data_IF_662571455471
#
_entry.id   IF_662571455471
#
_cell.length_a   1.000
_cell.length_b   1.000
_cell.length_c   1.000
_cell.angle_alpha   90.00
_cell.angle_beta   90.00
_cell.angle_gamma   90.00
#
_symmetry.space_group_name_H-M   'P 1'
#
loop_
_entity.id
_entity.type
_entity.pdbx_description
1 polymer ?
#
# COMPACT_ATOMS: atom_id res chain seq x y z
N UNK A 1 -32.07 -58.04 -3.77
CA UNK A 1 -30.79 -57.06 -4.11
C UNK A 1 -31.59 -55.43 -4.34
N UNK A 2 -30.80 -54.74 -3.39
CA UNK A 2 -31.29 -53.16 -3.83
C UNK A 2 -31.61 -53.05 -2.12
N UNK A 3 -30.27 -51.58 -1.18
CA UNK A 3 -30.34 -51.19 -0.21
C UNK A 3 -28.96 -50.14 -0.32
N UNK A 4 -28.15 -50.16 -1.42
CA UNK A 4 -26.70 -49.72 -1.75
C UNK A 4 -26.57 -48.10 -2.54
N UNK A 5 -27.83 -47.77 -2.72
CA UNK A 5 -27.77 -46.88 -3.70
C UNK A 5 -28.42 -45.40 -3.30
N UNK A 6 -28.72 -45.26 -1.43
CA UNK A 6 -29.05 -44.05 -1.26
C UNK A 6 -28.04 -43.90 0.01
N UNK A 7 -27.14 -44.49 0.53
CA UNK A 7 -26.20 -43.94 1.19
C UNK A 7 -25.20 -43.35 0.57
N UNK A 8 -24.98 -43.62 -0.51
CA UNK A 8 -23.94 -42.57 -1.25
C UNK A 8 -24.15 -41.27 -1.71
N UNK A 9 -25.28 -41.03 -2.04
CA UNK A 9 -26.25 -39.88 -2.25
C UNK A 9 -26.46 -38.55 -1.15
N UNK A 10 -26.87 -39.54 -0.11
CA UNK A 10 -26.66 -39.15 1.18
C UNK A 10 -25.38 -38.44 1.86
N UNK A 11 -24.43 -38.97 1.66
CA UNK A 11 -22.96 -38.79 2.25
C UNK A 11 -22.19 -38.02 1.46
N UNK A 12 -22.63 -37.90 0.32
CA UNK A 12 -22.14 -36.46 -1.47
C UNK A 12 -22.82 -35.32 -0.47
N UNK A 13 -24.66 -35.38 -0.34
CA UNK A 13 -24.84 -34.26 0.36
C UNK A 13 -24.62 -33.57 0.73
N UNK A 14 -24.13 -34.41 2.40
CA UNK A 14 -23.82 -34.13 3.42
C UNK A 14 -21.57 -33.51 3.49
N UNK A 15 -21.54 -33.85 2.25
CA UNK A 15 -19.68 -33.30 2.02
C UNK A 15 -20.15 -31.73 1.44
N UNK A 16 -20.98 -32.14 0.72
CA UNK A 16 -21.38 -30.54 -0.07
C UNK A 16 -21.78 -29.38 0.99
N UNK A 17 -22.57 -29.78 1.59
CA UNK A 17 -22.92 -29.08 2.64
C UNK A 17 -21.67 -28.67 3.90
N UNK A 18 -21.24 -29.59 4.40
CA UNK A 18 -19.86 -29.03 4.92
C UNK A 18 -18.99 -28.02 4.11
N UNK A 19 -18.35 -28.53 3.34
CA UNK A 19 -17.34 -27.93 2.19
C UNK A 19 -18.11 -26.66 1.89
N UNK A 20 -18.90 -25.78 1.66
CA UNK A 20 -20.15 -24.93 1.33
C UNK A 20 -20.06 -24.41 2.92
N UNK A 21 -20.11 -24.89 4.02
CA UNK A 21 -20.08 -24.29 5.40
C UNK A 21 -18.83 -24.09 5.64
N UNK A 22 -17.98 -24.53 4.78
CA UNK A 22 -16.17 -24.19 5.31
C UNK A 22 -15.97 -23.06 4.56
N UNK A 23 -16.56 -23.29 3.32
CA UNK A 23 -15.67 -22.10 2.12
C UNK A 23 -15.96 -20.96 2.41
N UNK A 24 -17.55 -20.63 2.90
CA UNK A 24 -18.67 -19.83 4.14
C UNK A 24 -17.54 -19.32 4.97
N UNK A 25 -17.15 -19.99 5.87
CA UNK A 25 -15.96 -19.46 6.84
C UNK A 25 -14.86 -19.39 6.26
N UNK A 26 -13.98 -19.62 5.18
CA UNK A 26 -12.60 -19.31 4.79
C UNK A 26 -12.69 -17.81 4.25
N UNK A 27 -13.87 -17.61 3.47
CA UNK A 27 -14.28 -16.23 2.66
C UNK A 27 -14.83 -15.16 3.83
N UNK A 28 -15.16 -15.57 5.01
CA UNK A 28 -15.47 -14.69 6.11
C UNK A 28 -14.13 -14.35 6.91
N UNK A 29 -13.71 -14.86 7.01
CA UNK A 29 -12.10 -14.80 7.61
C UNK A 29 -11.60 -14.11 6.79
N UNK A 30 -11.03 -14.54 5.63
CA UNK A 30 -10.22 -13.81 4.84
C UNK A 30 -10.83 -12.43 4.71
N UNK A 31 -12.09 -11.74 4.41
CA UNK A 31 -12.49 -10.54 5.11
C UNK A 31 -12.11 -9.89 6.06
N UNK A 32 -12.51 -10.84 7.19
CA UNK A 32 -12.02 -10.27 8.58
C UNK A 32 -10.82 -9.85 8.77
N UNK A 33 -9.91 -10.61 8.24
CA UNK A 33 -8.26 -10.12 7.98
C UNK A 33 -8.30 -9.20 7.49
N UNK A 34 -8.50 -9.04 6.09
CA UNK A 34 -8.44 -7.55 5.07
C UNK A 34 -9.17 -6.31 5.63
N UNK A 35 -10.02 -6.55 6.62
CA UNK A 35 -10.66 -5.16 7.23
C UNK A 35 -9.70 -5.03 8.74
N UNK A 36 -9.58 -6.05 9.27
CA UNK A 36 -8.36 -5.41 10.41
C UNK A 36 -7.13 -4.53 10.13
N UNK A 37 -6.84 -5.29 8.80
CA UNK A 37 -5.73 -4.77 7.73
C UNK A 37 -5.73 -3.49 7.42
N UNK A 38 -6.59 -3.08 7.19
CA UNK A 38 -7.29 -1.76 6.81
C UNK A 38 -7.39 -0.86 8.08
N UNK A 39 -8.13 -1.38 9.05
CA UNK A 39 -7.75 -0.44 10.34
C UNK A 39 -7.17 -0.21 10.70
N UNK A 40 -5.71 -1.50 10.82
CA UNK A 40 -5.04 -0.87 11.67
C UNK A 40 -3.69 -0.09 11.01
N UNK A 41 -4.00 0.04 9.65
CA UNK A 41 -3.09 0.68 8.94
C UNK A 41 -3.50 2.25 8.58
N UNK A 42 -5.19 2.25 8.99
CA UNK A 42 -5.94 3.55 8.95
C UNK A 42 -5.43 4.62 10.76
N UNK A 43 -5.40 3.15 11.51
CA UNK A 43 -5.21 3.62 12.87
C UNK A 43 -3.62 4.23 12.45
N UNK A 44 -2.25 3.48 12.23
CA UNK A 44 -1.17 4.03 12.61
C UNK A 44 -1.17 5.52 11.72
N UNK A 45 -1.77 5.74 10.45
CA UNK A 45 -1.67 7.01 9.67
C UNK A 45 -2.39 8.07 10.41
N UNK A 46 -3.10 8.05 11.23
CA UNK A 46 -4.14 8.75 12.56
C UNK A 46 -3.04 9.26 13.06
N UNK A 47 -2.47 8.25 14.10
CA UNK A 47 -1.61 8.26 14.76
C UNK A 47 -0.41 9.23 14.80
N UNK A 48 0.50 8.84 13.34
CA UNK A 48 1.59 9.79 12.86
C UNK A 48 1.11 11.02 12.56
N UNK A 49 0.17 11.34 11.90
CA UNK A 49 -0.68 12.89 11.54
C UNK A 49 -0.46 13.61 12.71
N UNK A 50 -1.00 13.15 13.79
CA UNK A 50 -1.37 13.72 15.36
C UNK A 50 -0.12 13.73 15.95
N UNK A 51 1.30 12.76 16.20
CA UNK A 51 2.48 13.07 16.27
C UNK A 51 2.85 14.32 15.48
N UNK A 52 2.88 14.57 14.18
CA UNK A 52 4.06 15.21 13.36
C UNK A 52 2.96 16.82 13.63
N UNK A 53 2.28 16.90 13.76
CA UNK A 53 1.37 18.38 14.44
C UNK A 53 1.73 18.59 15.80
N UNK A 54 1.65 17.58 16.73
CA UNK A 54 1.87 18.08 18.24
C UNK A 54 3.94 18.49 18.23
N UNK A 55 4.35 17.72 17.91
CA UNK A 55 6.23 17.80 17.21
C UNK A 55 6.47 18.93 16.92
N UNK A 56 5.53 19.62 15.43
CA UNK A 56 5.24 20.48 14.85
C UNK A 56 4.79 21.92 15.90
N UNK A 57 4.11 21.71 16.37
CA UNK A 57 3.81 22.41 17.78
C UNK A 57 4.66 23.07 18.55
N UNK A 58 5.45 22.03 19.44
CA UNK A 58 6.73 22.16 20.57
C UNK A 58 7.54 22.61 19.37
N UNK A 59 8.03 22.22 18.52
CA UNK A 59 9.16 22.79 17.68
C UNK A 59 9.09 24.12 17.29
N UNK A 60 7.75 24.64 16.98
CA UNK A 60 7.48 26.21 16.91
C UNK A 60 7.45 26.46 17.83
N UNK A 61 7.04 26.60 18.95
CA UNK A 61 6.72 27.33 20.25
C UNK A 61 8.35 27.50 21.04
N UNK A 62 8.77 26.43 20.51
CA UNK A 62 10.25 26.18 21.18
C UNK A 62 10.97 27.25 20.04
N UNK A 63 11.20 27.23 19.09
CA UNK A 63 11.73 28.09 17.86
C UNK A 63 11.52 29.76 18.49
N UNK A 64 10.28 30.07 18.61
CA UNK A 64 9.40 31.45 18.58
C UNK A 64 10.06 31.71 20.38
N UNK A 65 10.32 31.02 21.46
CA UNK A 65 11.07 31.50 22.81
C UNK A 65 12.03 31.47 22.36
N UNK A 66 13.13 30.20 21.44
CA UNK A 66 14.74 30.74 21.68
C UNK A 66 14.55 32.11 20.65
N UNK A 67 13.86 32.48 19.86
CA UNK A 67 14.23 33.61 19.14
C UNK A 67 13.70 34.91 20.44
N UNK A 68 12.36 35.01 20.72
CA UNK A 68 12.52 35.74 22.00
C UNK A 68 13.69 35.83 23.07
N UNK A 69 14.37 34.54 23.27
CA UNK A 69 15.24 34.75 24.63
C UNK A 69 17.13 34.92 23.90
N UNK A 70 16.71 34.74 22.87
CA UNK A 70 18.16 34.87 22.07
C UNK A 70 19.18 33.82 22.98
N UNK A 71 18.14 32.65 23.43
CA UNK A 71 19.28 31.63 23.99
C UNK A 71 19.35 30.33 23.11
N UNK A 72 20.21 29.96 22.43
CA UNK A 72 20.45 29.35 21.52
C UNK A 72 20.65 27.64 21.84
N UNK A 73 20.56 27.69 22.66
CA UNK A 73 20.35 26.38 23.88
C UNK A 73 19.07 25.24 24.03
N UNK A 74 18.33 26.38 23.05
CA UNK A 74 16.83 25.69 23.21
C UNK A 74 16.53 25.54 21.96
N UNK A 75 17.54 25.66 21.26
CA UNK A 75 17.12 24.56 19.85
C UNK A 75 17.95 23.14 19.87
N UNK A 76 18.56 22.86 21.41
CA UNK A 76 19.30 21.73 21.07
C UNK A 76 18.05 20.08 21.21
N UNK A 77 16.95 20.55 21.87
CA UNK A 77 16.11 19.20 21.41
C UNK A 77 14.97 19.39 20.48
N UNK A 78 15.23 20.20 19.78
CA UNK A 78 14.56 20.72 17.97
C UNK A 78 14.90 19.35 17.26
N UNK A 79 16.59 19.18 17.26
CA UNK A 79 17.12 18.00 16.64
C UNK A 79 16.59 16.51 17.09
N UNK A 80 16.20 16.02 17.85
CA UNK A 80 16.17 14.76 18.22
C UNK A 80 14.26 14.54 17.61
N UNK A 81 13.68 15.60 18.16
CA UNK A 81 12.51 15.44 17.75
C UNK A 81 12.07 15.54 15.90
N UNK A 82 13.00 16.35 14.98
CA UNK A 82 12.72 16.08 13.42
C UNK A 82 12.99 14.94 13.35
N UNK A 83 14.43 14.32 13.99
CA UNK A 83 14.78 13.06 13.46
C UNK A 83 14.04 12.15 13.47
N UNK A 84 13.17 11.95 15.18
CA UNK A 84 12.07 11.12 15.49
C UNK A 84 11.18 10.89 14.55
N UNK A 85 10.63 12.12 13.92
CA UNK A 85 9.43 11.94 12.94
C UNK A 85 10.00 11.78 12.10
N UNK A 86 11.48 12.31 11.32
CA UNK A 86 11.83 11.51 9.74
C UNK A 86 11.90 10.22 10.11
N UNK A 87 12.20 9.38 11.17
CA UNK A 87 12.86 7.87 11.23
C UNK A 87 10.99 7.30 10.77
N UNK A 88 9.67 8.18 11.59
CA UNK A 88 8.56 7.45 11.11
C UNK A 88 7.99 7.32 10.44
N UNK A 89 8.14 8.54 9.58
CA UNK A 89 7.86 9.01 7.73
C UNK A 89 8.27 7.33 7.00
N UNK A 90 10.14 7.36 7.31
CA UNK A 90 10.42 6.91 6.43
C UNK A 90 9.88 5.40 6.67
N UNK A 91 9.69 4.61 7.81
CA UNK A 91 9.32 3.54 8.32
C UNK A 91 7.64 3.23 7.74
N UNK A 92 6.85 4.26 7.78
CA UNK A 92 5.76 4.24 7.08
C UNK A 92 5.65 4.00 6.10
N UNK A 93 6.47 4.62 5.16
CA UNK A 93 6.57 4.49 3.61
C UNK A 93 7.15 3.28 3.24
N UNK A 94 8.56 2.93 3.84
CA UNK A 94 8.30 1.38 3.39
C UNK A 94 7.58 0.54 3.58
N UNK A 95 6.95 0.21 4.25
CA UNK A 95 5.89 -0.35 4.88
C UNK A 95 4.95 -0.73 3.24
N UNK A 96 4.23 0.35 2.92
CA UNK A 96 3.64 0.94 1.66
C UNK A 96 4.21 -0.48 0.66
N UNK A 97 5.31 0.48 0.58
CA UNK A 97 6.38 -0.36 -0.72
C UNK A 97 6.47 -1.30 -0.89
N UNK A 98 6.71 -2.47 0.45
CA UNK A 98 6.50 -4.21 0.70
C UNK A 98 5.39 -4.59 0.46
N UNK A 99 4.46 -3.88 0.90
CA UNK A 99 2.71 -4.45 0.39
C UNK A 99 2.49 -4.02 -1.09
N UNK A 100 2.15 -3.01 -1.57
CA UNK A 100 2.74 -2.99 -3.10
C UNK A 100 3.01 -4.11 -3.66
N UNK A 101 4.84 -4.11 -3.52
CA UNK A 101 5.64 -5.18 -4.37
C UNK A 101 4.99 -6.22 -4.10
N UNK A 102 4.63 -7.20 -2.71
CA UNK A 102 3.89 -8.22 -2.41
C UNK A 102 3.16 -8.34 -3.02
N UNK A 103 1.98 -7.79 -3.39
CA UNK A 103 0.12 -7.34 -4.18
C UNK A 103 1.21 -7.69 -5.82
N UNK A 104 1.83 -7.06 -5.98
CA UNK A 104 2.64 -6.98 -7.24
C UNK A 104 2.87 -8.30 -7.96
N UNK A 105 3.76 -8.89 -6.59
CA UNK A 105 3.86 -10.22 -6.95
C UNK A 105 3.05 -11.41 -6.94
N UNK A 106 2.00 -11.14 -6.40
CA UNK A 106 0.79 -12.08 -6.35
C UNK A 106 0.44 -11.99 -7.75
N UNK A 107 0.09 -11.29 -7.86
CA UNK A 107 -0.99 -10.32 -8.91
C UNK A 107 0.13 -11.35 -10.43
N UNK A 108 1.59 -11.14 -10.50
CA UNK A 108 2.22 -11.28 -11.27
C UNK A 108 2.90 -12.93 -11.50
N UNK A 109 2.39 -13.55 -10.50
CA UNK A 109 2.82 -15.09 -10.27
C UNK A 109 1.46 -15.92 -10.64
N UNK A 110 0.33 -15.54 -10.87
CA UNK A 110 -1.01 -15.91 -10.98
C UNK A 110 -1.24 -16.03 -12.03
N UNK A 111 -1.11 -17.45 -13.24
CA UNK A 111 -1.30 -17.26 -14.55
C UNK A 111 -2.52 -16.96 -14.94
N UNK A 112 -3.51 -17.01 -14.55
CA UNK A 112 -4.66 -16.33 -14.59
C UNK A 112 -4.46 -14.88 -14.71
N UNK A 113 -4.04 -14.03 -13.94
CA UNK A 113 -4.28 -12.47 -13.90
C UNK A 113 -3.10 -12.00 -14.71
N UNK A 114 -2.00 -13.07 -15.46
CA UNK A 114 -1.08 -12.61 -16.43
C UNK A 114 -1.47 -12.58 -17.81
N UNK A 115 -2.79 -12.86 -17.97
CA UNK A 115 -3.74 -12.43 -19.14
C UNK A 115 -4.88 -11.09 -19.20
N UNK A 116 -5.07 -11.00 -17.93
CA UNK A 116 -5.62 -9.86 -17.52
C UNK A 116 -4.68 -8.65 -17.43
N UNK A 117 -3.14 -8.70 -17.51
CA UNK A 117 -2.29 -7.48 -17.47
C UNK A 117 -1.91 -6.86 -18.24
N UNK A 118 -1.83 -8.56 -19.65
CA UNK A 118 -1.65 -8.28 -20.93
C UNK A 118 -2.80 -6.86 -21.28
N UNK A 119 -2.37 -5.76 -20.95
CA UNK A 119 -2.63 -4.18 -21.52
C UNK A 119 -3.27 -4.48 -22.87
N UNK A 120 -4.42 -3.90 -23.19
CA UNK A 120 -5.34 -3.82 -24.44
C UNK A 120 -4.55 -3.00 -26.12
N UNK A 121 -2.65 -3.00 -25.32
CA UNK A 121 -2.51 -2.46 -26.37
C UNK A 121 -0.94 -3.14 -26.37
N UNK A 122 -0.46 -4.53 -25.70
CA UNK A 122 0.25 -5.14 -25.93
C UNK A 122 1.68 -4.87 -25.27
N UNK A 123 2.39 -5.39 -24.85
CA UNK A 123 3.90 -5.12 -24.24
C UNK A 123 4.34 -4.05 -25.02
N UNK A 124 4.36 -2.72 -24.06
CA UNK A 124 5.26 -1.60 -24.49
C UNK A 124 6.69 -1.97 -24.49
N UNK A 125 7.01 -2.09 -26.07
CA UNK A 125 8.82 -2.70 -25.65
C UNK A 125 9.37 -1.33 -25.17
N UNK A 126 10.62 -1.55 -24.38
CA UNK A 126 11.74 -0.40 -23.90
C UNK A 126 11.98 0.63 -25.35
N UNK A 127 12.03 -0.02 -26.68
CA UNK A 127 12.25 0.33 -27.49
C UNK A 127 11.14 1.59 -27.87
N UNK A 128 10.11 1.38 -27.30
CA UNK A 128 8.77 2.14 -28.25
C UNK A 128 9.09 3.23 -26.54
N UNK A 129 9.15 2.88 -25.68
CA UNK A 129 9.04 3.90 -24.42
C UNK A 129 10.34 5.00 -25.22
N UNK A 130 11.95 4.79 -25.60
CA UNK A 130 12.54 5.28 -25.85
C UNK A 130 12.29 6.34 -27.17
N UNK A 131 12.26 5.73 -28.05
CA UNK A 131 10.92 6.43 -29.05
C UNK A 131 10.14 7.63 -28.56
N UNK A 132 9.46 7.36 -27.86
CA UNK A 132 8.22 8.43 -26.87
C UNK A 132 8.81 9.34 -26.03
N UNK A 133 9.84 8.84 -25.30
CA UNK A 133 10.73 9.99 -24.27
C UNK A 133 11.46 11.30 -25.55
N UNK A 134 11.92 10.33 -26.63
CA UNK A 134 12.73 11.21 -27.76
C UNK A 134 11.81 12.23 -28.31
N UNK A 135 10.62 11.75 -28.76
CA UNK A 135 9.65 12.43 -29.33
C UNK A 135 9.24 13.79 -28.42
N UNK A 136 8.56 13.26 -27.11
CA UNK A 136 8.45 14.51 -25.97
C UNK A 136 9.64 15.19 -25.56
N UNK A 137 11.18 15.05 -25.59
CA UNK A 137 12.11 15.98 -25.64
C UNK A 137 12.31 16.71 -26.98
N UNK A 138 12.05 15.95 -28.23
CA UNK A 138 12.04 17.14 -29.12
C UNK A 138 10.79 18.20 -28.73
N UNK A 139 9.57 18.04 -29.03
CA UNK A 139 8.91 18.23 -28.98
C UNK A 139 8.75 19.65 -27.61
N UNK A 140 9.32 19.10 -26.83
CA UNK A 140 9.44 20.28 -25.66
C UNK A 140 10.49 21.28 -26.28
N UNK A 141 11.58 20.59 -26.77
CA UNK A 141 12.78 21.68 -27.17
C UNK A 141 12.08 22.84 -28.69
N UNK A 142 11.10 22.08 -29.32
CA UNK A 142 10.64 22.95 -30.40
C UNK A 142 9.71 23.78 -29.75
N UNK A 143 9.12 23.72 -28.73
CA UNK A 143 8.05 25.10 -27.94
C UNK A 143 8.87 25.67 -27.25
N UNK A 144 9.95 26.37 -26.75
CA UNK A 144 11.31 27.09 -26.45
C UNK A 144 11.30 27.90 -27.58
N UNK A 145 11.47 27.43 -28.44
CA UNK A 145 12.38 28.22 -29.72
C UNK A 145 11.14 28.92 -30.37
N UNK A 146 9.66 29.40 -29.81
CA UNK A 146 8.85 30.19 -30.43
C UNK A 146 8.11 31.00 -29.89
N UNK A 147 9.49 31.65 -28.79
CA UNK A 147 8.75 32.68 -28.46
C UNK A 147 10.56 33.72 -28.35
#
# INVERSE_FOLDING_TARGET
>A
MGIAYSNDDSLNRLRSEYDRQLNRQIVLMDHYWQHKRAEEFATRKEIVGWEVISFGAIATTLFFTAMKKKNKALILPVIPLVTWIGYRMTQATDEYMEVVHKRAKEILDDPRQKKLITLAGGRITLKELDERRAAWKNNFFTSERCE
#
